data_IF_471201096804
#
_entry.id   IF_471201096804
#
_cell.length_a   1.000
_cell.length_b   1.000
_cell.length_c   1.000
_cell.angle_alpha   90.00
_cell.angle_beta   90.00
_cell.angle_gamma   90.00
#
_symmetry.space_group_name_H-M   'P 1'
#
loop_
_entity.id
_entity.type
_entity.pdbx_description
1 polymer ?
#
# COMPACT_ATOMS: atom_id res chain seq x y z
N UNK A 1 4.34 84.85 -0.02
CA UNK A 1 3.72 83.30 -0.49
C UNK A 1 4.57 82.47 -0.14
N UNK A 2 4.14 81.63 1.24
CA UNK A 2 4.74 80.72 1.71
C UNK A 2 4.00 79.48 2.97
N UNK A 3 2.91 79.65 2.67
CA UNK A 3 1.64 78.90 3.71
C UNK A 3 0.89 77.96 3.23
N UNK A 4 0.92 77.17 1.46
CA UNK A 4 0.03 76.58 1.27
C UNK A 4 0.26 75.30 0.89
N UNK A 5 1.36 74.98 1.11
CA UNK A 5 2.23 73.64 1.34
C UNK A 5 1.78 72.71 2.37
N UNK A 6 1.81 73.23 3.23
CA UNK A 6 2.10 72.21 4.57
C UNK A 6 0.37 71.51 4.65
N UNK A 7 -0.54 71.97 4.61
CA UNK A 7 -1.85 71.81 4.68
C UNK A 7 -2.44 70.75 3.65
N UNK A 8 -1.41 70.12 2.89
CA UNK A 8 -1.68 69.49 1.68
C UNK A 8 -0.89 67.74 2.13
N UNK A 9 -0.18 68.40 2.84
CA UNK A 9 0.82 67.12 3.44
C UNK A 9 -0.17 66.38 4.59
N UNK A 10 -0.06 67.21 5.42
CA UNK A 10 -1.51 66.58 6.35
C UNK A 10 -1.83 65.89 6.37
N UNK A 11 -3.25 66.21 4.57
CA UNK A 11 -4.50 65.71 4.34
C UNK A 11 -3.93 64.20 4.04
N UNK A 12 -2.75 63.98 2.99
CA UNK A 12 -2.09 63.15 2.23
C UNK A 12 -1.99 61.63 3.44
N UNK A 13 -0.57 62.40 4.65
CA UNK A 13 -0.58 61.15 5.62
C UNK A 13 -1.66 60.75 6.21
N UNK A 14 -2.68 61.47 6.69
CA UNK A 14 -3.60 60.90 7.09
C UNK A 14 -5.22 60.48 6.78
N UNK A 15 -4.78 60.22 5.12
CA UNK A 15 -4.99 59.06 4.23
C UNK A 15 -4.88 57.96 4.23
N UNK A 16 -3.34 57.80 4.33
CA UNK A 16 -2.25 56.70 3.89
C UNK A 16 -2.42 55.95 5.48
N UNK A 17 -2.19 56.39 6.63
CA UNK A 17 -2.36 55.84 7.76
C UNK A 17 -4.02 55.06 7.67
N UNK A 18 -5.15 55.83 7.65
CA UNK A 18 -6.31 55.03 7.71
C UNK A 18 -6.79 54.03 6.48
N UNK A 19 -5.59 54.18 5.64
CA UNK A 19 -5.30 53.33 4.53
C UNK A 19 -5.11 51.50 5.03
N UNK A 20 -4.36 51.60 6.09
CA UNK A 20 -3.10 50.92 6.71
C UNK A 20 -3.85 49.81 7.57
N UNK A 21 -4.79 50.09 8.23
CA UNK A 21 -5.58 49.45 9.35
C UNK A 21 -6.71 48.69 8.43
N UNK A 22 -7.07 48.95 7.52
CA UNK A 22 -8.26 47.68 6.51
C UNK A 22 -7.66 46.24 6.22
N UNK A 23 -5.87 46.05 6.16
CA UNK A 23 -5.30 45.03 5.63
C UNK A 23 -5.26 44.04 6.57
N UNK A 24 -5.75 44.17 7.94
CA UNK A 24 -5.58 43.14 9.31
C UNK A 24 -7.04 42.14 9.55
N UNK A 25 -7.45 41.82 8.69
CA UNK A 25 -8.72 41.34 8.28
C UNK A 25 -9.02 40.27 7.84
N UNK A 26 -8.76 39.01 7.90
CA UNK A 26 -8.67 37.43 7.40
C UNK A 26 -7.27 36.62 7.22
N UNK A 27 -6.12 36.78 7.74
CA UNK A 27 -5.62 35.62 7.44
C UNK A 27 -6.26 34.20 8.13
N UNK A 28 -7.40 33.81 7.28
CA UNK A 28 -7.68 32.50 7.78
C UNK A 28 -6.19 31.94 7.16
N UNK A 29 -5.79 31.35 8.74
CA UNK A 29 -4.75 30.10 8.49
C UNK A 29 -5.63 28.96 9.05
N UNK A 30 -5.91 28.55 7.20
CA UNK A 30 -5.67 27.07 7.82
C UNK A 30 -4.96 26.00 8.38
N UNK A 31 -5.72 26.32 9.50
CA UNK A 31 -5.54 25.72 10.52
C UNK A 31 -5.02 24.31 10.13
N UNK A 32 -4.36 23.39 9.59
CA UNK A 32 -4.04 22.10 9.74
C UNK A 32 -3.81 21.88 11.04
N UNK A 33 -5.27 21.73 11.75
CA UNK A 33 -5.36 20.92 13.28
C UNK A 33 -4.77 19.30 13.09
N UNK A 34 -3.63 19.22 13.33
CA UNK A 34 -3.13 18.13 13.75
C UNK A 34 -3.83 18.47 15.10
N UNK A 35 -4.73 17.26 15.39
CA UNK A 35 -5.80 17.00 16.29
C UNK A 35 -5.08 15.89 17.03
N UNK A 36 -3.91 15.67 17.60
CA UNK A 36 -3.50 14.54 18.82
C UNK A 36 -4.74 14.27 19.77
N UNK A 37 -5.34 13.21 19.00
CA UNK A 37 -6.10 12.21 19.73
C UNK A 37 -7.98 12.68 19.81
N UNK A 38 -8.22 13.83 18.67
CA UNK A 38 -9.29 13.56 18.56
C UNK A 38 -10.27 12.85 17.73
N UNK A 39 -11.42 12.27 17.13
CA UNK A 39 -11.96 11.42 16.85
C UNK A 39 -12.38 11.98 15.40
N UNK A 40 -11.87 11.49 14.20
CA UNK A 40 -11.88 11.47 13.12
C UNK A 40 -13.03 12.25 12.35
N UNK A 41 -13.40 13.18 11.79
CA UNK A 41 -15.32 13.13 10.91
C UNK A 41 -15.37 12.01 9.74
N UNK A 42 -14.28 11.21 9.27
CA UNK A 42 -14.33 10.58 8.06
C UNK A 42 -13.46 9.33 8.52
N UNK A 43 -13.35 8.23 8.34
CA UNK A 43 -12.65 7.14 7.98
C UNK A 43 -12.25 6.89 7.05
N UNK A 44 -11.57 6.90 6.34
CA UNK A 44 -10.61 6.85 5.14
C UNK A 44 -10.22 5.48 5.10
N UNK A 45 -10.29 4.51 4.40
CA UNK A 45 -9.48 2.74 4.18
C UNK A 45 -8.25 2.95 2.60
N UNK A 46 -7.71 3.23 2.77
CA UNK A 46 -6.57 2.99 2.15
C UNK A 46 -6.20 1.47 1.52
N UNK A 47 -6.56 1.18 0.04
CA UNK A 47 -6.55 -0.02 -0.58
C UNK A 47 -5.92 0.43 -2.09
N UNK A 48 -5.30 -0.82 -2.44
CA UNK A 48 -4.59 -1.34 -3.69
C UNK A 48 -6.21 -1.17 -4.75
N UNK A 49 -6.49 -0.65 -5.52
CA UNK A 49 -7.20 -0.87 -7.05
C UNK A 49 -7.22 -2.32 -7.37
N UNK A 50 -8.64 -3.11 -7.59
CA UNK A 50 -8.37 -4.12 -8.22
C UNK A 50 -9.51 -4.20 -9.33
N UNK A 51 -8.53 -5.13 -10.40
CA UNK A 51 -9.36 -5.52 -11.81
C UNK A 51 -10.61 -5.85 -11.56
N UNK A 52 -10.86 -7.13 -10.37
CA UNK A 52 -12.23 -7.61 -9.54
C UNK A 52 -13.04 -7.30 -9.49
N UNK A 53 -14.43 -7.30 -10.13
CA UNK A 53 -15.44 -6.27 -9.39
C UNK A 53 -15.76 -6.93 -8.51
N UNK A 54 -15.98 -8.31 -7.85
CA UNK A 54 -16.52 -8.73 -6.67
C UNK A 54 -15.27 -7.90 -5.30
N UNK A 55 -14.30 -8.28 -5.39
CA UNK A 55 -13.15 -7.14 -4.93
C UNK A 55 -13.72 -5.60 -4.15
N UNK A 56 -13.81 -5.10 -5.30
CA UNK A 56 -13.79 -3.77 -5.25
C UNK A 56 -15.50 -3.96 -4.35
N UNK A 57 -16.52 -4.19 -4.92
CA UNK A 57 -18.27 -4.34 -3.97
C UNK A 57 -17.68 -4.70 -2.55
N UNK A 58 -16.92 -6.03 -1.98
CA UNK A 58 -16.44 -6.36 -0.73
C UNK A 58 -15.45 -4.93 -0.04
N UNK A 59 -14.56 -4.20 -0.45
CA UNK A 59 -14.35 -3.31 0.01
C UNK A 59 -15.26 -2.23 0.34
N UNK A 60 -16.31 -1.94 -0.36
CA UNK A 60 -17.67 -0.74 -0.49
C UNK A 60 -18.44 -1.17 1.04
N UNK A 61 -18.74 -2.58 1.07
CA UNK A 61 -18.60 -2.84 2.31
C UNK A 61 -18.06 -3.02 3.40
N UNK A 62 -16.70 -2.90 3.48
CA UNK A 62 -15.84 -3.04 4.37
C UNK A 62 -15.98 -1.52 5.19
N UNK A 63 -16.15 -0.66 4.16
CA UNK A 63 -16.51 1.13 4.60
C UNK A 63 -18.26 1.21 5.10
N UNK A 64 -18.89 0.36 4.96
CA UNK A 64 -20.10 0.12 5.22
C UNK A 64 -20.53 -0.65 6.83
N UNK A 65 -19.45 -1.33 6.84
CA UNK A 65 -19.73 -2.15 7.82
C UNK A 65 -18.88 -1.51 9.40
N UNK A 66 -17.71 -0.73 9.10
CA UNK A 66 -16.83 0.51 9.35
C UNK A 66 -17.65 1.29 10.01
N UNK A 67 -18.93 1.96 9.04
CA UNK A 67 -19.53 3.06 9.53
C UNK A 67 -20.54 2.75 10.67
N UNK A 68 -21.22 1.43 10.46
CA UNK A 68 -22.21 0.71 11.31
C UNK A 68 -21.26 1.08 12.85
N UNK A 69 -20.09 0.26 12.61
CA UNK A 69 -19.70 -0.21 13.61
C UNK A 69 -19.12 1.25 14.83
N UNK A 70 -18.43 1.86 14.30
CA UNK A 70 -18.07 3.35 14.91
C UNK A 70 -18.98 4.34 14.87
N UNK A 71 -19.96 4.75 14.10
CA UNK A 71 -20.95 5.63 14.03
C UNK A 71 -20.02 6.45 13.27
N UNK A 72 -19.41 6.49 12.88
CA UNK A 72 -18.22 7.73 12.35
C UNK A 72 -18.42 7.15 10.44
N UNK A 73 -18.81 8.06 9.55
CA UNK A 73 -18.67 7.39 8.26
C UNK A 73 -17.53 7.20 7.36
N UNK A 74 -17.73 6.35 6.94
CA UNK A 74 -15.87 5.56 6.19
C UNK A 74 -16.07 5.45 4.74
N UNK A 75 -14.56 5.92 4.21
CA UNK A 75 -15.20 5.66 2.64
C UNK A 75 -13.75 5.02 2.23
N UNK A 76 -14.19 4.08 0.46
CA UNK A 76 -12.22 4.03 0.32
C UNK A 76 -11.78 5.27 -0.16
N UNK A 77 -10.10 4.77 0.22
CA UNK A 77 -9.47 5.52 -0.60
C UNK A 77 -8.36 4.90 -1.19
N UNK A 78 -9.14 4.86 -2.38
CA UNK A 78 -8.02 3.93 -3.99
C UNK A 78 -6.66 4.43 -3.89
N UNK A 79 -5.92 3.98 -3.92
CA UNK A 79 -4.13 4.30 -3.84
C UNK A 79 -3.65 3.91 -5.04
N UNK A 80 -2.80 4.41 -5.90
CA UNK A 80 -2.38 4.21 -7.37
C UNK A 80 -1.32 2.64 -7.24
N UNK A 81 -0.42 2.81 -5.83
CA UNK A 81 0.32 2.26 -5.53
C UNK A 81 0.55 2.08 -4.06
N UNK A 82 1.30 1.11 -3.45
CA UNK A 82 1.57 1.19 -1.84
C UNK A 82 1.81 2.29 -1.35
N UNK A 83 3.34 2.94 -1.70
CA UNK A 83 3.90 4.00 -1.28
C UNK A 83 2.85 5.30 -1.46
N UNK A 84 1.70 5.10 -2.40
CA UNK A 84 0.63 6.45 -1.92
C UNK A 84 0.12 5.88 -0.70
N UNK A 85 -0.33 4.23 -0.24
CA UNK A 85 -1.11 4.47 1.03
C UNK A 85 0.07 4.50 2.13
N UNK A 86 1.43 4.47 2.31
CA UNK A 86 2.07 4.97 2.86
C UNK A 86 1.78 6.34 3.20
N UNK A 87 2.49 7.22 2.44
CA UNK A 87 2.14 8.65 2.18
C UNK A 87 1.10 9.42 2.65
N UNK A 88 -0.02 8.99 2.31
CA UNK A 88 -0.99 9.22 3.11
C UNK A 88 -1.59 8.84 4.77
N UNK A 89 -1.04 8.36 5.20
CA UNK A 89 -1.26 7.22 6.18
C UNK A 89 -0.30 8.74 6.98
N UNK A 90 0.84 8.99 6.76
CA UNK A 90 2.02 9.87 7.03
C UNK A 90 1.50 11.02 7.17
N UNK A 91 1.10 11.09 6.39
CA UNK A 91 0.07 12.89 6.14
C UNK A 91 -1.03 13.30 6.61
N UNK A 92 -1.48 12.09 7.29
CA UNK A 92 -2.92 12.28 8.25
C UNK A 92 -4.11 11.93 6.74
N UNK A 93 -4.21 11.73 5.96
CA UNK A 93 -5.19 11.71 4.59
C UNK A 93 -5.96 10.71 4.62
N UNK A 94 -5.71 9.13 5.47
CA UNK A 94 -6.32 8.18 5.69
C UNK A 94 -6.03 7.63 7.20
N UNK A 95 -7.01 7.12 7.71
CA UNK A 95 -6.95 6.58 8.64
C UNK A 95 -6.63 5.28 8.83
N UNK A 96 -6.79 3.62 8.14
CA UNK A 96 -6.24 3.17 8.22
C UNK A 96 -5.87 2.33 6.93
N UNK A 97 -4.88 1.65 6.81
CA UNK A 97 -4.29 0.93 5.08
C UNK A 97 -4.48 -0.34 5.01
N UNK A 98 -4.46 -0.57 4.18
CA UNK A 98 -4.32 -2.19 3.41
C UNK A 98 -3.48 -2.63 2.44
N UNK A 99 -2.04 -3.20 3.28
CA UNK A 99 -1.24 -3.25 2.35
C UNK A 99 -0.02 -4.08 2.47
N UNK A 100 0.59 -5.04 1.29
CA UNK A 100 1.18 -6.45 2.67
C UNK A 100 2.55 -6.39 3.66
N UNK A 101 3.06 -7.48 3.88
CA UNK A 101 3.59 -7.35 5.65
C UNK A 101 4.99 -6.42 4.97
N UNK A 102 6.18 -6.25 3.79
CA UNK A 102 6.94 -5.38 3.86
C UNK A 102 6.65 -4.08 3.71
N UNK A 103 5.25 -4.00 2.92
CA UNK A 103 4.79 -2.38 3.20
C UNK A 103 4.18 -2.02 4.74
N UNK A 104 4.11 -3.05 5.05
CA UNK A 104 3.58 -2.88 6.68
C UNK A 104 4.55 -2.34 7.70
N UNK A 105 6.12 -2.53 7.16
CA UNK A 105 7.48 -2.71 8.12
C UNK A 105 7.87 -1.06 7.54
N UNK A 106 7.62 -0.91 6.15
CA UNK A 106 8.01 0.55 5.64
C UNK A 106 7.21 1.27 6.42
N UNK A 107 5.95 1.11 6.57
CA UNK A 107 4.39 2.21 6.96
C UNK A 107 5.09 2.48 8.48
N UNK A 108 5.71 1.22 9.39
CA UNK A 108 5.87 1.95 10.55
C UNK A 108 6.94 2.71 10.76
N UNK A 109 7.87 2.88 10.01
CA UNK A 109 9.07 3.52 10.13
C UNK A 109 8.81 4.67 9.62
N UNK A 110 8.32 5.13 8.25
CA UNK A 110 8.01 6.43 7.85
C UNK A 110 6.51 7.33 8.21
N UNK A 111 5.87 6.29 8.59
CA UNK A 111 4.04 6.57 8.95
C UNK A 111 3.67 7.15 10.46
N UNK A 112 4.89 5.98 11.33
CA UNK A 112 4.46 5.45 12.33
C UNK A 112 3.34 4.88 12.47
N UNK A 113 2.70 3.88 11.55
CA UNK A 113 1.72 3.20 11.78
C UNK A 113 1.66 1.85 12.47
N UNK A 114 0.66 1.47 12.79
CA UNK A 114 0.34 0.42 14.21
C UNK A 114 -0.29 -0.40 13.43
N UNK A 115 -0.10 -1.58 13.86
CA UNK A 115 -0.50 -3.03 13.37
C UNK A 115 -2.12 -3.16 14.09
N UNK A 116 -3.37 -2.86 13.15
CA UNK A 116 -4.86 -2.95 13.72
C UNK A 116 -5.39 -4.90 14.03
N UNK A 117 -4.76 -5.68 12.97
CA UNK A 117 -5.12 -6.98 13.06
C UNK A 117 -4.40 -7.40 12.16
N UNK A 118 -3.94 -8.74 11.65
CA UNK A 118 -3.50 -9.12 10.30
C UNK A 118 -4.31 -10.40 9.81
N UNK A 119 -4.38 -11.02 8.74
CA UNK A 119 -5.09 -11.74 8.19
C UNK A 119 -4.45 -13.17 8.56
N UNK A 120 -5.55 -14.20 8.94
CA UNK A 120 -4.79 -15.99 8.75
C UNK A 120 -5.30 -16.26 8.10
N UNK A 121 -4.96 -17.12 7.30
CA UNK A 121 -5.17 -18.44 6.14
C UNK A 121 -5.29 -20.14 6.43
N UNK A 122 -5.61 -20.24 6.08
CA UNK A 122 -5.52 -21.90 6.04
C UNK A 122 -5.10 -22.30 5.13
N UNK A 123 -4.67 -21.64 3.70
CA UNK A 123 -3.46 -21.60 2.74
C UNK A 123 -2.17 -20.94 2.79
N UNK A 124 -0.82 -22.07 2.78
CA UNK A 124 -0.22 -20.71 2.88
C UNK A 124 0.52 -20.41 1.45
N UNK A 125 0.52 -19.22 1.75
CA UNK A 125 0.72 -18.12 0.22
C UNK A 125 2.48 -17.97 0.25
N UNK A 126 3.10 -18.20 -0.86
CA UNK A 126 3.94 -18.10 -1.39
C UNK A 126 3.99 -17.35 -2.53
N UNK A 127 5.48 -16.44 -2.64
CA UNK A 127 5.93 -16.15 -4.00
C UNK A 127 6.48 -17.40 -5.20
N UNK A 128 5.71 -17.04 -6.26
CA UNK A 128 5.96 -17.86 -7.82
C UNK A 128 6.54 -16.78 -8.82
N UNK A 129 7.64 -17.34 -9.03
CA UNK A 129 8.17 -16.46 -10.69
C UNK A 129 7.54 -17.14 -12.18
N UNK A 130 6.37 -16.66 -12.79
CA UNK A 130 5.37 -17.14 -13.71
C UNK A 130 6.14 -16.66 -15.23
N UNK A 131 6.33 -17.54 -15.98
CA UNK A 131 6.09 -17.39 -17.29
C UNK A 131 4.77 -17.61 -18.19
N UNK A 132 4.52 -17.59 -19.14
CA UNK A 132 3.56 -18.10 -20.64
C UNK A 132 3.70 -19.54 -20.52
N UNK A 133 2.56 -20.35 -20.34
CA UNK A 133 3.02 -21.84 -20.46
C UNK A 133 3.72 -22.23 -22.38
N UNK A 134 3.15 -21.41 -22.55
CA UNK A 134 3.63 -21.39 -24.65
C UNK A 134 4.92 -20.92 -24.85
N UNK A 135 5.73 -20.06 -23.80
CA UNK A 135 6.97 -19.74 -24.00
C UNK A 135 8.06 -20.55 -23.91
N UNK A 136 9.20 -20.35 -24.36
CA UNK A 136 10.17 -21.78 -24.46
C UNK A 136 11.28 -21.62 -23.24
N UNK A 137 10.71 -20.67 -22.08
CA UNK A 137 11.21 -20.26 -20.84
C UNK A 137 11.07 -21.86 -19.59
N UNK A 138 12.01 -22.44 -19.18
CA UNK A 138 11.71 -23.77 -18.33
C UNK A 138 12.46 -23.43 -16.81
N UNK A 139 13.47 -22.58 -16.83
CA UNK A 139 14.14 -22.39 -15.87
C UNK A 139 13.84 -20.55 -15.58
N UNK A 140 14.42 -19.92 -14.45
CA UNK A 140 14.52 -18.68 -13.66
C UNK A 140 16.12 -18.58 -14.79
N UNK A 141 17.01 -19.14 -15.51
CA UNK A 141 18.55 -18.66 -16.24
C UNK A 141 17.82 -18.90 -17.32
N UNK A 142 16.54 -19.31 -17.98
CA UNK A 142 16.74 -18.59 -19.26
C UNK A 142 15.50 -17.37 -19.17
N UNK A 143 15.66 -16.74 -18.54
CA UNK A 143 15.36 -15.20 -18.29
C UNK A 143 16.17 -13.99 -18.72
N UNK A 144 17.69 -14.53 -18.31
CA UNK A 144 18.73 -13.76 -19.07
C UNK A 144 18.38 -12.61 -19.79
N UNK A 145 18.30 -11.47 -20.16
CA UNK A 145 18.20 -10.26 -20.76
C UNK A 145 17.27 -10.50 -21.49
N UNK A 146 15.79 -10.88 -20.65
CA UNK A 146 14.51 -10.91 -21.11
C UNK A 146 13.78 -9.79 -19.80
N UNK A 147 12.51 -9.79 -20.02
CA UNK A 147 12.12 -8.65 -19.83
C UNK A 147 11.47 -8.69 -18.21
N UNK A 148 11.76 -8.65 -16.91
CA UNK A 148 10.85 -8.83 -15.93
C UNK A 148 9.69 -7.53 -15.21
N UNK A 149 8.90 -8.38 -14.47
CA UNK A 149 7.95 -7.21 -13.88
C UNK A 149 8.02 -7.81 -12.88
N UNK A 150 8.12 -6.93 -12.11
CA UNK A 150 7.55 -6.84 -10.66
C UNK A 150 6.48 -6.05 -10.40
N UNK A 151 5.32 -6.48 -9.20
CA UNK A 151 4.27 -6.11 -8.48
C UNK A 151 4.63 -4.34 -8.79
N UNK A 152 4.95 -4.24 -7.29
CA UNK A 152 5.18 -3.02 -6.51
C UNK A 152 6.69 -2.68 -5.37
N UNK A 153 7.04 -1.84 -5.00
CA UNK A 153 8.50 -1.62 -4.90
C UNK A 153 8.34 -1.94 -3.51
N UNK A 154 7.24 -1.84 -3.08
CA UNK A 154 6.91 -2.30 -1.07
C UNK A 154 6.06 -3.37 -1.08
N UNK A 155 5.45 -4.07 -2.39
CA UNK A 155 5.39 -5.36 -2.27
C UNK A 155 6.20 -6.91 -1.52
N UNK A 156 5.34 -7.12 -0.76
CA UNK A 156 6.02 -8.90 -0.03
C UNK A 156 6.00 -10.12 -1.09
N UNK A 157 5.23 -10.05 -1.60
CA UNK A 157 5.15 -11.67 -2.65
C UNK A 157 5.80 -10.93 -4.30
N UNK A 158 5.34 -9.44 -4.64
CA UNK A 158 5.32 -9.02 -5.90
C UNK A 158 7.14 -8.47 -6.18
N UNK A 159 7.84 -7.98 -5.12
CA UNK A 159 9.10 -7.66 -5.30
C UNK A 159 10.22 -8.43 -4.07
N UNK A 160 9.49 -8.27 -2.85
CA UNK A 160 10.98 -8.60 -1.91
C UNK A 160 11.14 -9.95 -2.25
N UNK A 161 10.11 -10.81 -1.96
CA UNK A 161 10.28 -12.48 -2.18
C UNK A 161 10.47 -13.09 -3.58
N UNK A 162 10.40 -12.47 -4.75
CA UNK A 162 10.53 -12.93 -5.66
C UNK A 162 12.15 -12.15 -5.93
N UNK A 163 12.85 -11.39 -5.73
CA UNK A 163 13.76 -11.23 -5.80
C UNK A 163 14.72 -12.06 -5.16
N UNK A 164 14.24 -12.21 -3.70
CA UNK A 164 14.94 -13.23 -2.88
C UNK A 164 15.15 -14.53 -3.24
N UNK A 165 14.15 -14.99 -3.86
CA UNK A 165 14.03 -16.00 -4.65
C UNK A 165 15.08 -16.76 -6.13
N UNK A 166 14.73 -15.22 -6.76
CA UNK A 166 15.98 -15.30 -8.31
C UNK A 166 17.40 -15.07 -7.42
N UNK A 167 17.82 -13.88 -6.99
CA UNK A 167 18.84 -14.10 -6.23
C UNK A 167 19.71 -15.76 -5.72
N UNK A 168 18.56 -16.38 -4.96
CA UNK A 168 19.22 -17.83 -4.57
C UNK A 168 18.97 -18.51 -5.79
N UNK A 169 18.00 -18.38 -6.56
CA UNK A 169 18.55 -19.81 -7.62
C UNK A 169 19.89 -19.13 -8.83
N UNK A 170 19.60 -18.18 -8.74
CA UNK A 170 21.26 -17.61 -10.02
C UNK A 170 21.99 -17.37 -9.56
N UNK A 171 22.27 -17.08 -7.76
CA UNK A 171 23.29 -17.08 -7.19
C UNK A 171 23.83 -15.58 -7.18
N UNK A 172 23.37 -14.82 -7.57
CA UNK A 172 23.32 -13.15 -7.70
C UNK A 172 23.28 -12.45 -6.59
N UNK A 173 23.62 -11.37 -6.57
CA UNK A 173 23.41 -10.13 -5.85
C UNK A 173 22.14 -9.52 -6.30
N UNK A 174 21.28 -8.61 -5.32
CA UNK A 174 20.05 -7.82 -5.51
C UNK A 174 20.61 -7.23 -6.81
N UNK A 175 21.83 -6.11 -6.61
CA UNK A 175 22.38 -4.94 -7.30
C UNK A 175 22.76 -5.88 -8.71
N UNK A 176 23.69 -7.63 -8.78
CA UNK A 176 23.44 -7.64 -10.14
C UNK A 176 22.32 -8.25 -10.78
N UNK A 177 20.69 -8.61 -10.26
CA UNK A 177 20.04 -9.17 -10.39
C UNK A 177 19.51 -8.30 -11.75
N UNK A 178 19.27 -7.01 -11.39
CA UNK A 178 18.27 -5.99 -12.29
C UNK A 178 19.23 -6.35 -13.70
N UNK A 179 20.35 -6.43 -13.46
CA UNK A 179 21.61 -6.48 -15.13
C UNK A 179 21.48 -7.84 -15.39
N UNK A 180 20.45 -8.51 -14.78
CA UNK A 180 20.60 -10.12 -15.34
C UNK A 180 19.41 -10.07 -16.54
N UNK A 181 18.63 -9.08 -16.17
CA UNK A 181 16.83 -8.79 -17.06
C UNK A 181 17.78 -8.38 -18.33
N UNK A 182 16.64 -8.24 -19.50
CA UNK A 182 17.03 -7.43 -20.27
C UNK A 182 15.86 -5.77 -20.02
N UNK A 183 15.02 -6.13 -18.91
CA UNK A 183 14.67 -4.96 -18.63
C UNK A 183 13.81 -5.24 -16.99
N UNK A 184 13.78 -4.54 -16.46
CA UNK A 184 13.33 -4.41 -15.11
C UNK A 184 12.22 -3.51 -14.63
N UNK A 185 10.73 -4.00 -14.91
CA UNK A 185 10.17 -2.57 -14.15
C UNK A 185 9.07 -2.77 -13.24
N UNK A 186 7.98 -1.84 -12.19
CA UNK A 186 7.24 -2.45 -11.67
C UNK A 186 5.57 -2.12 -12.55
N UNK A 187 4.80 -2.75 -11.78
CA UNK A 187 2.77 -3.08 -12.91
C UNK A 187 2.64 -2.24 -12.27
N UNK A 188 2.52 -1.80 -10.54
CA UNK A 188 1.65 -1.17 -10.03
C UNK A 188 0.63 -2.29 -9.36
N UNK A 189 0.99 -3.95 -9.33
CA UNK A 189 -0.29 -4.41 -8.71
C UNK A 189 -0.03 -5.77 -9.32
N UNK A 190 -0.36 -7.43 -8.53
CA UNK A 190 -0.46 -8.22 -8.76
C UNK A 190 -1.30 -8.82 -10.27
N UNK A 191 -2.26 -7.60 -10.17
CA UNK A 191 -3.48 -8.43 -11.30
C UNK A 191 -3.00 -7.89 -12.42
N UNK A 192 -2.31 -6.38 -12.40
CA UNK A 192 -1.64 -5.69 -13.47
C UNK A 192 -0.55 -6.89 -13.91
N UNK A 193 0.50 -7.42 -13.28
CA UNK A 193 1.67 -8.50 -13.59
C UNK A 193 0.71 -8.94 -14.65
N UNK A 194 -0.24 -9.84 -14.00
CA UNK A 194 -0.53 -11.21 -14.42
C UNK A 194 -1.52 -10.84 -15.58
N UNK A 195 -1.67 -9.47 -15.59
CA UNK A 195 -2.32 -9.48 -17.24
C UNK A 195 -1.15 -8.91 -17.98
N UNK A 196 -0.21 -8.59 -17.58
CA UNK A 196 0.87 -7.81 -18.71
C UNK A 196 1.44 -9.05 -19.01
N UNK A 197 1.79 -10.03 -18.44
CA UNK A 197 2.20 -11.65 -19.00
C UNK A 197 1.40 -12.12 -19.95
N UNK A 198 -0.10 -12.39 -19.59
CA UNK A 198 -1.19 -13.07 -20.50
C UNK A 198 -1.04 -12.31 -21.49
N UNK A 199 -1.24 -11.47 -21.68
CA UNK A 199 -0.89 -10.50 -23.09
C UNK A 199 0.34 -9.89 -23.62
N UNK A 200 1.38 -10.98 -23.17
CA UNK A 200 2.83 -11.16 -23.81
C UNK A 200 3.64 -9.74 -24.06
N UNK A 201 3.03 -8.79 -22.60
CA UNK A 201 3.87 -7.49 -22.40
C UNK A 201 4.79 -7.45 -21.29
N UNK A 202 5.15 -8.80 -21.01
CA UNK A 202 6.39 -8.92 -20.25
C UNK A 202 6.86 -10.63 -20.53
N UNK A 203 8.14 -11.00 -20.11
CA UNK A 203 8.45 -12.76 -20.51
C UNK A 203 8.50 -13.51 -19.09
N UNK A 204 8.49 -12.81 -17.94
CA UNK A 204 7.75 -13.22 -16.60
C UNK A 204 7.88 -12.23 -15.41
N UNK A 205 7.19 -12.81 -14.41
CA UNK A 205 6.58 -11.80 -13.15
C UNK A 205 6.72 -12.83 -12.21
N UNK A 206 7.13 -11.85 -10.97
CA UNK A 206 6.96 -12.50 -10.16
C UNK A 206 5.25 -11.96 -9.01
N UNK A 207 5.01 -12.92 -8.39
CA UNK A 207 3.37 -12.62 -7.71
C UNK A 207 3.12 -13.70 -6.66
N UNK A 208 2.12 -13.13 -5.63
CA UNK A 208 1.61 -14.69 -5.28
C UNK A 208 1.37 -15.86 -5.66
N UNK A 209 1.46 -16.95 -5.04
CA UNK A 209 1.27 -18.09 -5.89
C UNK A 209 -0.53 -17.69 -5.81
N UNK A 210 -1.45 -17.27 -4.64
CA UNK A 210 -2.61 -17.19 -4.49
C UNK A 210 -3.70 -16.30 -5.88
N UNK A 211 -2.95 -15.42 -6.97
CA UNK A 211 -3.37 -14.48 -7.98
C UNK A 211 -3.91 -15.56 -8.96
N UNK A 212 -2.96 -16.24 -9.75
CA UNK A 212 -3.51 -16.75 -10.43
C UNK A 212 -5.20 -17.88 -10.49
N UNK A 213 -4.98 -18.45 -9.39
CA UNK A 213 -6.36 -18.90 -9.20
C UNK A 213 -7.47 -17.93 -8.62
N UNK A 214 -7.04 -16.85 -8.05
CA UNK A 214 -7.86 -15.86 -7.73
C UNK A 214 -8.26 -15.21 -9.10
N UNK A 215 -7.73 -14.53 -9.91
CA UNK A 215 -7.96 -14.06 -11.55
C UNK A 215 -8.67 -15.40 -12.34
N UNK A 216 -8.34 -16.22 -12.22
CA UNK A 216 -9.17 -17.70 -13.18
C UNK A 216 -10.57 -17.44 -12.58
N UNK A 217 -10.46 -17.64 -11.30
CA UNK A 217 -12.11 -18.07 -11.09
C UNK A 217 -12.91 -16.50 -10.85
N UNK A 218 -12.27 -15.19 -11.15
CA UNK A 218 -13.04 -13.90 -11.81
C UNK A 218 -12.65 -14.53 -13.56
N UNK A 219 -12.81 -15.19 -13.89
CA UNK A 219 -12.73 -15.40 -15.59
C UNK A 219 -11.75 -13.96 -16.27
N UNK A 220 -10.97 -13.52 -15.58
CA UNK A 220 -9.90 -12.53 -16.01
C UNK A 220 -8.44 -13.36 -16.87
N UNK A 221 -8.26 -14.06 -16.55
CA UNK A 221 -6.97 -15.48 -16.87
C UNK A 221 -7.76 -16.43 -16.63
N UNK A 222 -6.52 -17.53 -17.60
CA UNK A 222 -6.56 -19.16 -17.43
C UNK A 222 -5.41 -19.80 -16.64
N UNK A 223 -5.83 -20.31 -15.50
CA UNK A 223 -4.90 -21.18 -14.99
C UNK A 223 -3.74 -21.52 -15.91
N UNK A 224 -3.72 -22.48 -17.15
CA UNK A 224 -2.91 -23.11 -18.30
C UNK A 224 -2.65 -22.35 -18.65
N UNK A 225 -3.14 -21.32 -19.19
CA UNK A 225 -1.99 -19.64 -19.54
C UNK A 225 -0.43 -20.06 -18.90
N UNK A 226 -0.57 -20.19 -17.50
CA UNK A 226 1.02 -20.23 -17.09
C UNK A 226 1.77 -21.02 -16.47
N UNK A 227 2.78 -20.98 -16.24
CA UNK A 227 3.86 -22.04 -15.84
C UNK A 227 4.67 -21.39 -14.42
N UNK A 228 4.86 -21.65 -13.51
CA UNK A 228 5.61 -21.85 -12.78
C UNK A 228 6.82 -22.38 -12.70
N UNK A 229 8.15 -21.55 -12.65
CA UNK A 229 9.60 -21.73 -13.27
C UNK A 229 10.54 -21.69 -11.72
N UNK A 230 10.03 -21.18 -10.83
CA UNK A 230 10.66 -21.09 -9.39
C UNK A 230 9.40 -20.57 -8.20
N UNK A 231 9.64 -20.66 -6.82
CA UNK A 231 8.99 -20.82 -5.59
C UNK A 231 9.49 -20.12 -4.89
N UNK A 232 9.36 -19.17 -3.57
CA UNK A 232 9.47 -19.35 -2.58
C UNK A 232 9.42 -20.11 -1.19
N UNK A 233 10.07 -20.16 -0.51
CA UNK A 233 9.57 -20.64 1.14
C UNK A 233 8.19 -19.68 1.41
N UNK A 234 7.30 -20.42 2.36
CA UNK A 234 6.17 -19.39 2.47
C UNK A 234 6.68 -18.15 3.35
N UNK A 235 5.74 -17.63 3.17
CA UNK A 235 5.39 -15.93 3.46
C UNK A 235 4.71 -16.05 4.45
N UNK A 236 5.64 -15.59 5.54
CA UNK A 236 4.71 -15.72 7.40
C UNK A 236 4.18 -14.04 7.31
N UNK A 237 3.54 -14.00 8.77
CA UNK A 237 2.68 -12.29 9.40
C UNK A 237 1.23 -12.25 8.62
N UNK A 238 1.23 -13.19 7.54
CA UNK A 238 -0.42 -12.96 7.16
C UNK A 238 -0.04 -11.08 6.45
N UNK A 239 -1.95 -11.03 5.95
CA UNK A 239 -1.79 -9.39 5.30
C UNK A 239 -2.21 -8.60 6.62
N UNK A 240 -1.17 -7.47 6.81
CA UNK A 240 -1.17 -6.74 8.35
C UNK A 240 -2.45 -5.75 7.55
N UNK A 241 -3.35 -5.10 8.50
CA UNK A 241 -4.48 -3.81 8.35
C UNK A 241 -4.07 -3.07 9.46
N UNK A 242 -3.53 -1.94 9.13
CA UNK A 242 -2.92 -1.23 9.75
C UNK A 242 -3.81 0.55 9.77
N UNK A 243 -3.28 1.01 10.94
CA UNK A 243 -3.74 2.31 11.54
C UNK A 243 -2.61 3.48 11.64
N UNK A 244 -2.98 4.88 11.88
CA UNK A 244 -2.47 6.34 12.12
C UNK A 244 -2.40 5.85 13.89
N UNK A 245 -1.34 5.85 13.89
CA UNK A 245 -1.00 5.90 15.69
C UNK A 245 -1.68 6.98 16.31
N UNK A 246 -1.92 8.82 15.82
CA UNK A 246 -2.41 9.36 16.55
C UNK A 246 -4.37 9.08 16.19
N UNK A 247 -4.92 7.94 16.18
CA UNK A 247 -6.28 7.56 16.52
C UNK A 247 -6.46 7.31 17.84
N UNK A 248 -7.37 7.87 18.32
CA UNK A 248 -8.44 7.53 19.64
C UNK A 248 -7.80 6.14 19.72
N UNK A 249 -7.85 5.61 21.12
CA UNK A 249 -7.93 4.34 21.44
C UNK A 249 -9.22 3.33 21.68
N UNK A 250 -10.22 4.14 22.06
CA UNK A 250 -11.32 3.92 22.04
C UNK A 250 -12.29 3.43 20.47
N UNK A 251 -11.71 4.22 19.65
CA UNK A 251 -11.77 4.00 18.02
C UNK A 251 -11.31 2.66 17.65
N UNK A 252 -9.82 2.59 17.67
CA UNK A 252 -8.75 1.28 17.87
C UNK A 252 -9.48 0.21 17.87
N UNK A 253 -9.83 0.45 19.34
CA UNK A 253 -10.62 -1.11 19.93
C UNK A 253 -11.71 -1.35 19.21
N UNK A 254 -13.00 -0.22 18.86
CA UNK A 254 -14.10 -0.72 18.16
C UNK A 254 -13.58 -1.41 16.99
N UNK A 255 -12.82 -0.41 16.37
CA UNK A 255 -12.11 -1.01 14.74
C UNK A 255 -11.53 -2.51 14.81
N UNK A 256 -10.87 -2.60 15.67
CA UNK A 256 -10.43 -4.37 16.03
C UNK A 256 -11.07 -5.21 16.41
N UNK A 257 -12.27 -5.07 17.40
CA UNK A 257 -13.16 -5.83 17.60
C UNK A 257 -14.20 -5.90 16.46
N UNK A 258 -14.59 -5.22 15.59
CA UNK A 258 -15.02 -5.31 14.43
C UNK A 258 -14.51 -6.56 13.26
N UNK A 259 -12.82 -5.90 13.03
CA UNK A 259 -12.13 -7.09 12.78
C UNK A 259 -11.86 -8.65 12.71
N UNK A 260 -11.94 -8.82 14.08
CA UNK A 260 -11.64 -9.88 15.08
C UNK A 260 -13.15 -10.81 14.85
N UNK A 261 -14.42 -10.08 14.63
CA UNK A 261 -15.29 -10.93 14.08
C UNK A 261 -15.79 -10.76 12.17
N UNK A 262 -14.65 -10.32 11.61
CA UNK A 262 -14.80 -9.95 10.29
C UNK A 262 -15.44 -11.28 9.49
N UNK A 263 -14.83 -12.52 9.78
CA UNK A 263 -15.16 -13.72 8.89
C UNK A 263 -16.79 -13.89 9.12
N UNK A 264 -17.55 -13.98 10.47
CA UNK A 264 -18.60 -14.14 10.30
C UNK A 264 -19.43 -12.65 9.96
N UNK A 265 -18.80 -11.49 9.94
CA UNK A 265 -19.91 -10.76 8.81
C UNK A 265 -19.74 -10.62 7.64
N UNK A 266 -18.75 -10.82 7.15
CA UNK A 266 -18.17 -10.02 5.65
C UNK A 266 -17.18 -11.25 5.08
N UNK A 267 -17.64 -12.72 5.50
CA UNK A 267 -16.20 -13.56 4.77
C UNK A 267 -15.80 -13.69 3.64
N UNK A 268 -16.76 -13.04 2.23
CA UNK A 268 -16.45 -12.53 0.85
C UNK A 268 -15.31 -11.67 1.23
N UNK A 269 -14.97 -10.58 1.94
CA UNK A 269 -14.28 -9.60 1.89
C UNK A 269 -12.89 -10.38 2.59
N UNK A 270 -12.93 -11.34 3.11
CA UNK A 270 -11.40 -11.88 3.25
C UNK A 270 -11.40 -13.20 2.37
N UNK A 271 -12.18 -14.16 1.79
CA UNK A 271 -12.23 -14.76 1.01
C UNK A 271 -11.10 -13.79 -0.56
N UNK A 272 -12.01 -12.81 -0.48
CA UNK A 272 -11.20 -12.29 -1.83
C UNK A 272 -9.71 -11.65 -1.43
N UNK A 273 -9.76 -11.62 -0.17
CA UNK A 273 -8.17 -11.37 0.39
C UNK A 273 -7.33 -12.23 0.70
N UNK A 274 -7.75 -13.55 0.17
CA UNK A 274 -7.12 -14.73 0.46
C UNK A 274 -6.67 -15.36 1.90
N UNK A 275 -7.83 -14.78 2.77
CA UNK A 275 -7.99 -14.93 4.08
C UNK A 275 -9.11 -15.72 4.76
N UNK A 276 -8.59 -16.30 5.85
CA UNK A 276 -9.90 -17.33 6.75
C UNK A 276 -10.30 -16.50 7.71
N UNK A 277 -9.71 -15.33 8.42
CA UNK A 277 -10.01 -14.31 9.38
C UNK A 277 -8.94 -13.39 9.20
N UNK A 278 -9.47 -12.56 9.68
CA UNK A 278 -8.52 -11.76 11.05
C UNK A 278 -8.12 -12.36 12.29
N UNK A 279 -6.76 -12.21 12.77
CA UNK A 279 -6.07 -12.01 13.96
C UNK A 279 -5.39 -10.98 14.82
N UNK A 280 -5.41 -11.29 15.91
CA UNK A 280 -4.50 -10.14 16.93
C UNK A 280 -2.93 -11.02 16.35
N UNK A 281 -2.31 -9.64 16.29
CA UNK A 281 -1.01 -10.10 15.69
C UNK A 281 -0.03 -8.99 16.74
N UNK A 282 1.38 -9.30 16.34
CA UNK A 282 2.32 -8.22 16.55
C UNK A 282 3.44 -8.15 15.84
N UNK A 283 3.75 -6.89 16.05
CA UNK A 283 5.00 -5.92 15.29
C UNK A 283 6.35 -7.17 15.10
N UNK A 284 6.44 -8.22 15.95
CA UNK A 284 7.31 -9.11 15.87
C UNK A 284 7.17 -10.27 14.75
N UNK A 285 6.01 -10.54 14.39
CA UNK A 285 5.58 -11.43 13.28
C UNK A 285 6.31 -11.30 12.27
N UNK A 286 6.30 -10.06 11.73
CA UNK A 286 7.10 -9.58 10.84
C UNK A 286 8.51 -9.83 10.58
N UNK A 287 9.64 -10.23 11.50
CA UNK A 287 10.45 -10.07 12.09
C UNK A 287 11.26 -10.80 10.74
N UNK A 288 10.65 -11.96 10.16
CA UNK A 288 11.23 -12.52 9.10
C UNK A 288 11.36 -11.90 8.19
N UNK A 289 10.31 -11.32 7.86
CA UNK A 289 10.09 -10.13 6.41
C UNK A 289 11.30 -9.20 6.57
N UNK A 290 11.54 -8.88 7.82
CA UNK A 290 12.67 -7.38 7.92
C UNK A 290 13.86 -8.32 7.74
N UNK A 291 14.12 -9.36 7.81
CA UNK A 291 15.09 -10.33 7.65
C UNK A 291 15.84 -10.68 6.45
N UNK A 292 14.83 -10.82 5.56
CA UNK A 292 14.55 -11.15 4.11
C UNK A 292 15.18 -9.65 3.30
N UNK A 293 14.22 -9.00 3.72
CA UNK A 293 14.43 -7.18 3.59
C UNK A 293 16.18 -6.71 3.40
N UNK A 294 16.45 -6.89 4.90
CA UNK A 294 18.05 -6.92 5.53
C UNK A 294 18.77 -7.42 4.39
N UNK A 295 19.00 -8.87 4.30
CA UNK A 295 19.67 -9.66 3.43
C UNK A 295 19.54 -9.47 2.05
N UNK A 296 18.68 -8.29 1.59
CA UNK A 296 18.64 -7.83 0.14
C UNK A 296 19.13 -6.26 0.28
N UNK A 297 19.65 -5.83 1.34
CA UNK A 297 19.54 -4.65 1.15
C UNK A 297 18.20 -3.38 0.61
N UNK A 298 17.02 -4.07 1.18
CA UNK A 298 16.10 -3.36 0.84
C UNK A 298 15.47 -2.84 2.27
N UNK A 299 16.12 -2.64 3.60
CA UNK A 299 15.20 -2.58 4.83
C UNK A 299 14.70 -1.25 4.65
N UNK A 300 13.89 -0.68 4.92
CA UNK A 300 13.56 0.81 4.92
C UNK A 300 14.35 1.98 4.95
N UNK A 301 15.17 1.72 6.07
CA UNK A 301 16.41 2.39 6.31
C UNK A 301 17.30 2.94 4.76
N UNK A 302 17.87 1.41 3.87
CA UNK A 302 17.94 1.40 2.42
C UNK A 302 17.29 2.32 1.87
N UNK A 303 16.18 2.02 1.54
CA UNK A 303 14.92 2.53 0.89
C UNK A 303 14.99 4.10 1.16
N UNK A 304 15.41 4.44 2.04
CA UNK A 304 15.07 6.05 2.69
C UNK A 304 16.08 6.71 1.82
N UNK A 305 17.66 5.90 1.70
CA UNK A 305 18.44 6.71 1.16
C UNK A 305 18.48 6.66 0.07
N UNK A 306 17.41 6.71 -0.89
CA UNK A 306 17.24 6.56 -2.31
C UNK A 306 16.18 8.00 -2.60
#
# INVERSE_FOLDING_TARGET
MKNSNRKSYQSLILSLVFMLVILSGCGASASSSSSEGGMPEVIRIGIMPSEEGEMNRSQEQLATDITEATGIPAEIFVAEDYNMVIEALRAGKIEIGLIGPFGYIIATERANAKLLVRSESDQQSNTVILVRNDSPYQSVQDLKGKDFLFADPASTSGNLYPRATLMKELGLSNKELDSFFGSVAFSGGHDKSLLALANGNADAIGTSSLMVPMMAESGLVKEEDFRVIAESDPIVGGAPLLYRQDLPEELVTQLRELMLDYDTKNPKFLESAGAARFVEGSDSDFDPIREVAKALDMSPEELLKK
#
